data_IF_728989139850
#
_entry.id   IF_728989139850
#
_cell.length_a   1.000
_cell.length_b   1.000
_cell.length_c   1.000
_cell.angle_alpha   90.00
_cell.angle_beta   90.00
_cell.angle_gamma   90.00
#
_symmetry.space_group_name_H-M   'P 1'
#
loop_
_entity.id
_entity.type
_entity.pdbx_description
1 polymer ?
#
# COMPACT_ATOMS: atom_id res chain seq x y z
N UNK A 1 -8.26 2.35 -4.38
CA UNK A 1 -7.59 2.61 -5.98
C UNK A 1 -6.65 3.32 -6.21
N UNK A 2 -5.59 2.24 -6.38
CA UNK A 2 -4.30 3.04 -7.00
C UNK A 2 -4.50 3.86 -8.03
N UNK A 3 -4.76 4.74 -8.39
CA UNK A 3 -5.11 5.29 -10.34
C UNK A 3 -3.27 5.97 -10.24
N UNK A 4 -2.76 5.05 -11.13
CA UNK A 4 -1.25 5.17 -11.47
C UNK A 4 -1.55 5.57 -12.66
N UNK A 5 -1.35 7.06 -13.13
CA UNK A 5 -1.54 8.03 -14.01
C UNK A 5 -0.82 8.49 -14.95
N UNK A 6 -0.13 6.96 -15.63
CA UNK A 6 0.49 7.70 -16.96
C UNK A 6 0.58 6.05 -17.93
N UNK A 7 -0.64 5.92 -18.66
CA UNK A 7 -0.56 5.68 -20.07
C UNK A 7 -1.97 5.28 -20.40
N UNK A 8 -1.98 5.10 -21.19
CA UNK A 8 -3.48 4.71 -22.47
C UNK A 8 -4.00 3.37 -22.38
N UNK A 9 -4.32 2.86 -20.94
CA UNK A 9 -4.79 1.37 -20.50
C UNK A 9 -6.32 1.73 -20.60
N UNK A 10 -6.77 1.95 -21.69
CA UNK A 10 -8.46 1.73 -21.85
C UNK A 10 -8.60 0.14 -22.23
N UNK A 11 -7.93 -0.87 -22.62
CA UNK A 11 -8.11 -2.59 -23.06
C UNK A 11 -6.89 -3.11 -22.58
N UNK A 12 -6.07 -3.01 -21.62
CA UNK A 12 -4.90 -4.42 -20.96
C UNK A 12 -5.74 -5.39 -20.53
N UNK A 13 -7.10 -5.50 -19.55
CA UNK A 13 -8.48 -6.32 -19.62
C UNK A 13 -7.85 -7.33 -18.04
N UNK A 14 -6.51 -6.53 -17.40
CA UNK A 14 -5.77 -7.14 -16.57
C UNK A 14 -6.80 -6.21 -14.95
N UNK A 15 -7.69 -7.14 -14.25
CA UNK A 15 -8.25 -6.56 -12.96
C UNK A 15 -7.12 -7.25 -11.98
N UNK A 16 -6.61 -6.46 -11.33
CA UNK A 16 -5.79 -6.55 -10.05
C UNK A 16 -6.07 -6.36 -8.86
N UNK A 17 -6.01 -7.35 -7.78
CA UNK A 17 -6.11 -6.25 -6.27
C UNK A 17 -4.89 -6.46 -5.53
N UNK A 18 -4.54 -5.97 -4.28
CA UNK A 18 -3.18 -6.62 -3.82
C UNK A 18 -4.00 -6.36 -2.02
N UNK A 19 -4.35 -7.43 -1.60
CA UNK A 19 -4.85 -7.75 -0.01
C UNK A 19 -2.86 -7.25 0.74
N UNK A 20 -3.08 -5.84 1.52
CA UNK A 20 -2.15 -5.49 2.20
C UNK A 20 -1.99 -5.37 3.64
N UNK A 21 -1.81 -6.36 4.57
CA UNK A 21 -1.58 -5.91 5.85
C UNK A 21 -0.32 -5.44 6.78
N UNK A 22 -0.29 -4.20 7.27
CA UNK A 22 0.39 -3.07 7.85
C UNK A 22 0.92 -3.31 8.99
N UNK A 23 1.97 -3.29 9.76
CA UNK A 23 2.38 -3.03 10.92
C UNK A 23 2.80 -1.74 10.92
N UNK A 24 2.30 -0.43 11.72
CA UNK A 24 3.43 0.81 11.84
C UNK A 24 3.60 1.23 13.02
N UNK A 25 4.92 1.65 13.01
CA UNK A 25 5.39 3.10 14.47
C UNK A 25 5.58 4.29 13.49
N UNK A 26 4.87 5.04 14.01
CA UNK A 26 4.41 6.20 13.46
C UNK A 26 4.78 7.37 15.10
N UNK A 27 5.31 8.54 14.73
CA UNK A 27 5.66 10.00 15.45
C UNK A 27 4.93 10.64 14.79
N UNK A 28 3.73 11.42 16.04
CA UNK A 28 2.87 12.61 15.40
C UNK A 28 2.85 13.43 15.87
N UNK A 29 3.37 14.96 15.28
CA UNK A 29 3.50 15.66 15.99
C UNK A 29 2.27 17.27 15.72
N UNK A 30 1.44 17.56 16.64
CA UNK A 30 0.47 18.29 16.60
C UNK A 30 1.18 19.61 16.31
N UNK A 31 0.51 20.30 15.24
CA UNK A 31 1.00 21.71 14.95
C UNK A 31 0.74 22.51 16.10
N UNK A 32 -0.56 22.88 16.53
CA UNK A 32 -1.01 23.94 17.22
C UNK A 32 -2.56 23.07 17.27
N UNK A 33 -3.37 23.45 18.94
CA UNK A 33 -4.43 23.16 18.99
C UNK A 33 -5.56 24.63 18.88
N UNK A 34 -6.76 24.62 18.45
CA UNK A 34 -7.61 25.76 18.49
C UNK A 34 -9.07 26.03 19.08
N UNK A 35 -9.59 26.22 19.77
CA UNK A 35 -11.20 26.02 20.09
C UNK A 35 -10.96 26.24 21.96
N UNK A 36 -12.40 25.73 22.42
CA UNK A 36 -12.77 25.71 23.59
C UNK A 36 -12.30 24.38 24.28
N UNK A 37 -11.07 24.47 25.32
CA UNK A 37 -10.52 23.36 26.14
C UNK A 37 -11.91 23.00 26.96
N UNK A 38 -12.68 23.37 27.21
CA UNK A 38 -14.05 22.86 28.15
C UNK A 38 -15.32 22.59 26.56
N UNK A 39 -15.11 22.07 25.32
CA UNK A 39 -15.71 22.27 24.44
C UNK A 39 -14.94 21.42 23.32
N UNK A 40 -15.07 21.73 22.10
CA UNK A 40 -14.32 21.44 20.99
C UNK A 40 -13.18 22.02 20.37
N UNK A 41 -12.16 20.88 20.14
CA UNK A 41 -11.17 21.65 19.89
C UNK A 41 -10.77 20.74 18.66
N UNK A 42 -9.68 21.77 17.87
CA UNK A 42 -9.36 21.23 16.73
C UNK A 42 -7.82 20.79 16.95
N UNK A 43 -6.92 20.06 16.61
CA UNK A 43 -5.61 19.71 16.29
C UNK A 43 -5.31 18.82 14.81
N UNK A 44 -4.96 20.31 14.31
CA UNK A 44 -3.96 19.56 12.74
C UNK A 44 -2.30 18.82 13.39
N UNK A 45 -1.94 17.65 12.55
CA UNK A 45 -0.88 16.96 13.21
C UNK A 45 -0.10 16.73 11.56
N UNK A 46 0.74 16.39 11.86
CA UNK A 46 1.93 15.48 10.87
C UNK A 46 2.13 14.73 11.73
N UNK A 47 1.92 13.39 10.62
CA UNK A 47 3.13 11.78 10.79
C UNK A 47 3.68 11.19 10.54
N UNK A 48 4.92 10.64 10.71
CA UNK A 48 6.46 10.11 9.75
C UNK A 48 6.35 8.85 10.58
N UNK A 49 7.05 7.92 10.03
CA UNK A 49 7.56 6.20 11.22
C UNK A 49 8.20 5.66 10.07
N UNK A 50 7.72 4.37 10.45
CA UNK A 50 8.67 3.32 9.60
C UNK A 50 7.42 1.80 9.81
N UNK A 51 7.48 1.07 8.54
CA UNK A 51 5.88 0.77 9.20
C UNK A 51 7.58 -1.11 8.22
N UNK A 52 6.33 -1.96 8.60
CA UNK A 52 6.55 -3.19 7.69
C UNK A 52 5.14 -3.83 7.37
N UNK A 53 4.88 -3.88 6.28
CA UNK A 53 3.81 -4.40 5.21
C UNK A 53 3.71 -5.79 4.66
N UNK A 54 2.91 -6.66 4.43
CA UNK A 54 2.87 -8.06 3.83
C UNK A 54 2.04 -7.77 2.55
N UNK A 55 2.39 -7.92 1.46
CA UNK A 55 1.01 -7.70 0.46
C UNK A 55 1.23 -8.65 -0.29
N UNK A 56 0.06 -9.29 -1.37
CA UNK A 56 -0.45 -10.37 -1.90
C UNK A 56 -0.96 -9.75 -3.52
N UNK A 57 0.01 -9.87 -4.59
CA UNK A 57 -1.01 -9.21 -5.58
C UNK A 57 -1.67 -10.44 -5.91
N UNK A 58 -3.11 -10.43 -6.11
CA UNK A 58 -3.68 -11.46 -6.87
C UNK A 58 -4.69 -10.73 -8.21
N UNK A 59 -4.10 -11.66 -9.19
CA UNK A 59 -5.31 -11.35 -10.77
C UNK A 59 -6.30 -11.56 -10.75
N UNK A 60 -7.21 -11.17 -11.94
CA UNK A 60 -8.76 -11.92 -11.78
C UNK A 60 -8.45 -12.60 -13.16
N UNK A 61 -9.03 -13.87 -12.86
CA UNK A 61 -9.28 -14.77 -13.91
C UNK A 61 -10.70 -15.71 -14.00
N UNK A 62 -11.51 -15.08 -15.08
CA UNK A 62 -13.00 -15.10 -14.97
C UNK A 62 -13.40 -14.70 -13.62
N UNK A 63 -13.62 -15.45 -13.13
CA UNK A 63 -14.90 -15.08 -11.46
C UNK A 63 -14.09 -15.59 -10.11
N UNK A 64 -12.38 -15.91 -10.45
CA UNK A 64 -11.68 -16.28 -9.51
C UNK A 64 -10.50 -15.18 -9.24
N UNK A 65 -10.07 -15.06 -8.09
CA UNK A 65 -8.78 -14.17 -7.90
C UNK A 65 -7.93 -15.46 -8.02
N UNK A 66 -6.65 -14.89 -8.36
CA UNK A 66 -5.21 -16.16 -8.20
C UNK A 66 -4.21 -15.23 -7.87
N UNK A 67 -3.64 -15.74 -7.02
CA UNK A 67 -2.33 -14.80 -6.76
C UNK A 67 -1.38 -15.18 -7.87
N UNK A 68 -0.43 -14.12 -7.64
CA UNK A 68 0.49 -13.94 -8.94
C UNK A 68 1.56 -13.90 -8.47
N UNK A 69 2.41 -13.61 -7.24
CA UNK A 69 3.62 -14.20 -7.32
C UNK A 69 3.73 -15.73 -6.98
N UNK A 70 3.38 -16.69 -6.79
CA UNK A 70 3.61 -18.15 -7.02
C UNK A 70 3.51 -18.65 -8.33
N UNK A 71 3.20 -18.17 -9.49
CA UNK A 71 3.00 -18.12 -10.31
C UNK A 71 4.07 -17.81 -11.65
N UNK A 72 4.56 -16.66 -10.73
CA UNK A 72 6.29 -15.87 -11.51
C UNK A 72 5.80 -15.54 -13.03
N UNK A 73 4.64 -14.53 -13.08
CA UNK A 73 3.89 -13.93 -14.11
C UNK A 73 5.14 -13.10 -15.25
N UNK A 74 5.83 -12.98 -14.60
CA UNK A 74 7.48 -12.62 -15.20
C UNK A 74 8.46 -13.42 -15.73
N UNK A 75 8.40 -14.26 -15.00
CA UNK A 75 9.48 -15.42 -15.66
C UNK A 75 10.11 -15.68 -14.38
N UNK A 76 9.51 -15.07 -12.87
CA UNK A 76 10.36 -15.66 -11.69
C UNK A 76 10.91 -16.80 -11.33
N UNK A 77 11.79 -17.47 -10.87
CA UNK A 77 12.10 -18.46 -10.75
C UNK A 77 13.03 -19.19 -11.76
N UNK A 78 12.41 -18.73 -13.46
CA UNK A 78 13.06 -19.25 -14.37
C UNK A 78 14.83 -19.00 -15.10
N UNK A 79 15.44 -19.78 -15.27
CA UNK A 79 16.90 -20.12 -15.93
C UNK A 79 17.02 -18.38 -16.82
N UNK A 80 17.86 -17.57 -16.12
CA UNK A 80 17.76 -16.26 -17.06
C UNK A 80 17.11 -15.12 -16.22
N UNK A 81 16.18 -15.41 -15.32
CA UNK A 81 15.19 -14.61 -14.66
C UNK A 81 15.62 -14.68 -13.25
N UNK A 82 14.98 -13.35 -12.85
CA UNK A 82 14.99 -13.15 -11.13
C UNK A 82 13.93 -14.07 -10.78
N UNK A 83 14.77 -14.16 -8.71
CA UNK A 83 14.12 -14.94 -7.97
C UNK A 83 12.46 -14.17 -7.45
N UNK A 84 11.72 -15.14 -7.17
CA UNK A 84 10.69 -14.28 -6.66
C UNK A 84 10.25 -13.52 -5.60
N UNK A 85 9.90 -12.17 -6.01
CA UNK A 85 9.97 -11.33 -4.92
C UNK A 85 9.31 -11.39 -3.71
N UNK A 86 9.84 -11.02 -2.29
CA UNK A 86 9.53 -10.88 -1.24
C UNK A 86 8.13 -10.05 -1.02
N UNK A 87 7.05 -11.16 -0.42
CA UNK A 87 5.66 -10.39 0.36
C UNK A 87 5.73 -9.43 1.59
N UNK A 88 6.75 -9.31 1.86
CA UNK A 88 6.93 -8.81 3.37
C UNK A 88 8.26 -7.68 2.73
N UNK A 89 7.76 -6.56 3.01
CA UNK A 89 8.84 -5.24 2.79
C UNK A 89 8.49 -4.28 4.25
N UNK A 90 9.34 -3.37 3.93
CA UNK A 90 9.12 -2.22 4.66
C UNK A 90 8.85 -0.62 4.04
N UNK A 91 8.09 0.22 4.86
CA UNK A 91 7.60 1.64 3.89
C UNK A 91 8.27 2.46 4.95
N UNK A 92 8.02 3.93 4.46
CA UNK A 92 8.21 4.69 5.59
C UNK A 92 6.65 5.62 5.25
N UNK A 93 5.74 5.40 6.23
CA UNK A 93 4.67 6.09 6.35
C UNK A 93 4.55 7.72 6.85
N UNK A 94 4.43 8.66 5.70
CA UNK A 94 4.39 10.02 5.81
C UNK A 94 2.77 10.70 5.36
N UNK A 95 2.30 11.89 6.31
CA UNK A 95 1.47 12.14 6.17
C UNK A 95 0.81 12.95 7.14
N UNK A 96 -0.51 13.63 6.73
CA UNK A 96 -0.90 14.72 7.66
C UNK A 96 -2.31 14.82 8.16
N UNK A 97 -3.09 14.83 9.07
CA UNK A 97 -4.52 14.60 9.69
C UNK A 97 -5.25 15.57 10.46
N UNK A 98 -6.28 15.48 11.10
CA UNK A 98 -6.72 16.44 11.69
C UNK A 98 -7.34 15.83 12.95
N UNK A 99 -7.46 15.75 14.10
CA UNK A 99 -8.05 15.80 15.19
C UNK A 99 -9.07 16.58 15.79
N UNK A 100 -10.51 16.36 16.16
CA UNK A 100 -11.92 16.65 16.32
C UNK A 100 -11.73 16.31 18.09
N UNK A 101 -11.44 16.89 18.74
CA UNK A 101 -11.19 16.42 20.72
C UNK A 101 -12.42 16.94 21.40
N UNK A 102 -13.44 15.99 21.33
CA UNK A 102 -14.18 16.79 22.21
C UNK A 102 -14.25 16.72 23.99
N UNK A 103 -14.98 17.31 24.01
CA UNK A 103 -14.65 17.66 25.88
C UNK A 103 -13.53 16.69 26.38
N UNK A 104 -12.62 16.26 25.78
CA UNK A 104 -10.99 15.61 26.26
C UNK A 104 -10.94 14.73 26.26
N UNK A 105 -12.54 13.87 26.00
CA UNK A 105 -12.71 12.40 26.10
C UNK A 105 -13.00 11.76 24.47
N UNK A 106 -13.10 12.18 23.81
CA UNK A 106 -13.57 11.65 22.30
C UNK A 106 -12.84 12.87 21.71
N UNK A 107 -11.81 11.85 20.77
CA UNK A 107 -11.18 12.34 19.68
C UNK A 107 -11.29 11.78 18.95
N UNK A 108 -12.28 12.62 17.21
CA UNK A 108 -12.22 12.12 15.99
C UNK A 108 -11.07 12.55 15.01
N UNK A 109 -10.61 11.49 14.50
CA UNK A 109 -9.16 12.02 13.67
C UNK A 109 -9.73 11.77 12.05
N UNK A 110 -9.21 13.04 11.29
CA UNK A 110 -9.69 12.57 10.09
C UNK A 110 -7.91 12.24 9.31
N UNK A 111 -7.29 11.51 9.10
CA UNK A 111 -5.74 11.34 7.74
C UNK A 111 -5.53 10.93 6.66
N UNK A 112 -5.06 11.51 5.85
CA UNK A 112 -4.40 10.90 4.79
C UNK A 112 -2.88 11.11 4.61
N UNK A 113 -2.39 9.80 3.94
CA UNK A 113 -1.08 10.17 3.84
C UNK A 113 -0.22 8.77 2.69
N UNK A 114 0.80 8.68 2.53
CA UNK A 114 1.56 8.11 1.92
C UNK A 114 2.58 7.17 2.21
N UNK A 115 2.01 6.05 1.67
CA UNK A 115 3.63 4.94 2.34
C UNK A 115 4.13 5.07 1.01
N UNK A 116 5.75 5.63 1.56
CA UNK A 116 6.92 5.34 0.29
C UNK A 116 7.15 4.21 0.75
N UNK A 117 7.15 3.07 -0.42
CA UNK A 117 7.69 1.84 -0.63
C UNK A 117 9.13 1.58 -0.96
N UNK A 118 10.18 0.50 -1.00
CA UNK A 118 10.83 0.30 -1.81
C UNK A 118 10.99 -0.76 -2.81
N UNK A 119 9.58 -1.29 -3.16
CA UNK A 119 9.27 -1.81 -4.09
C UNK A 119 9.08 -1.37 -5.25
N UNK A 120 8.77 -2.56 -6.42
CA UNK A 120 8.37 -2.36 -7.59
C UNK A 120 6.96 -3.26 -7.91
N UNK A 121 6.94 -4.05 -7.27
CA UNK A 121 6.23 -5.37 -6.93
C UNK A 121 4.55 -5.32 -6.60
N UNK A 122 4.12 -4.15 -6.10
CA UNK A 122 2.90 -3.98 -5.30
C UNK A 122 2.03 -3.96 -6.39
N UNK A 123 2.10 -3.69 -8.11
CA UNK A 123 0.84 -4.41 -8.91
C UNK A 123 1.83 -5.59 -9.52
N UNK A 124 2.73 -6.12 -9.33
CA UNK A 124 3.08 -6.98 -9.84
C UNK A 124 3.95 -7.20 -10.95
N UNK A 125 4.32 -6.29 -11.10
CA UNK A 125 4.47 -5.39 -12.71
C UNK A 125 6.02 -4.71 -12.63
N UNK A 126 6.89 -5.18 -12.91
CA UNK A 126 8.26 -4.15 -12.54
C UNK A 126 8.98 -3.97 -14.38
N UNK A 127 10.23 -2.98 -14.48
CA UNK A 127 10.62 -2.90 -15.50
C UNK A 127 11.34 -4.33 -16.56
N UNK A 128 11.20 -5.45 -16.04
CA UNK A 128 11.45 -6.54 -16.77
C UNK A 128 10.66 -6.94 -18.22
N UNK A 129 12.32 -7.22 -19.12
CA UNK A 129 11.87 -7.24 -19.86
C UNK A 129 11.67 -8.79 -19.99
N UNK A 130 10.46 -9.87 -20.34
CA UNK A 130 9.84 -11.08 -19.68
C UNK A 130 9.70 -11.67 -21.75
N UNK A 131 10.10 -12.71 -21.68
CA UNK A 131 9.42 -13.58 -22.73
C UNK A 131 8.43 -14.48 -22.53
N UNK A 132 7.51 -14.59 -24.09
CA UNK A 132 6.13 -14.98 -23.54
C UNK A 132 6.16 -16.51 -23.33
N UNK A 133 7.05 -16.93 -24.28
CA UNK A 133 7.62 -18.42 -24.80
C UNK A 133 7.66 -19.12 -22.96
N UNK A 134 8.88 -18.41 -22.68
CA UNK A 134 9.75 -18.69 -21.50
C UNK A 134 9.00 -19.21 -20.14
N UNK A 135 7.85 -17.84 -20.00
CA UNK A 135 6.45 -17.87 -19.13
C UNK A 135 5.95 -19.60 -19.79
N UNK A 136 5.19 -19.10 -20.43
CA UNK A 136 4.09 -20.44 -20.97
C UNK A 136 5.05 -21.47 -20.55
N UNK A 137 6.39 -22.11 -21.23
CA UNK A 137 7.12 -23.43 -20.87
C UNK A 137 7.07 -23.36 -19.45
N UNK A 138 7.70 -22.81 -19.05
CA UNK A 138 8.33 -23.01 -17.74
C UNK A 138 7.68 -22.49 -16.44
N UNK A 139 6.41 -21.52 -16.51
CA UNK A 139 5.79 -21.48 -15.23
C UNK A 139 4.23 -21.65 -15.56
N UNK A 140 4.15 -21.59 -16.84
CA UNK A 140 2.54 -22.32 -17.24
C UNK A 140 1.95 -21.50 -18.06
N UNK A 141 0.61 -22.08 -18.84
CA UNK A 141 -0.30 -21.50 -19.15
C UNK A 141 -1.12 -20.56 -18.57
N UNK A 142 -1.31 -20.52 -17.16
CA UNK A 142 -2.00 -19.71 -16.40
C UNK A 142 -0.93 -18.12 -16.04
N UNK A 143 0.54 -18.55 -15.73
CA UNK A 143 1.14 -17.55 -15.53
C UNK A 143 1.26 -16.47 -16.91
N UNK A 144 1.53 -17.72 -17.93
CA UNK A 144 1.56 -16.45 -19.63
C UNK A 144 0.46 -15.87 -19.35
N UNK A 145 -0.93 -16.32 -19.39
CA UNK A 145 -1.70 -15.40 -19.60
C UNK A 145 -2.08 -14.39 -18.94
N UNK A 146 -1.66 -14.25 -17.31
CA UNK A 146 -1.58 -13.39 -16.15
C UNK A 146 -0.79 -12.54 -16.91
N UNK A 147 0.08 -12.77 -17.20
CA UNK A 147 1.56 -11.98 -17.97
C UNK A 147 0.78 -10.83 -18.63
N UNK A 148 0.68 -11.54 -20.26
CA UNK A 148 -0.49 -10.94 -20.85
C UNK A 148 -1.63 -11.40 -21.91
N UNK A 149 -2.75 -10.76 -21.06
CA UNK A 149 -3.84 -11.38 -21.52
C UNK A 149 -4.10 -10.93 -22.92
N UNK A 150 -3.85 -9.96 -23.74
CA UNK A 150 -3.93 -9.68 -24.71
C UNK A 150 -3.81 -10.67 -25.84
N UNK A 151 -3.22 -11.83 -25.80
CA UNK A 151 -2.68 -12.76 -25.85
C UNK A 151 -3.44 -13.82 -25.96
N UNK A 152 -3.99 -14.18 -27.14
CA UNK A 152 -5.52 -15.24 -26.89
C UNK A 152 -5.25 -16.41 -27.99
N UNK A 153 -3.95 -16.61 -28.85
CA UNK A 153 -3.78 -17.66 -29.61
C UNK A 153 -2.58 -18.13 -29.79
N UNK A 154 -2.14 -19.54 -28.80
CA UNK A 154 -1.03 -20.02 -28.67
C UNK A 154 0.01 -20.21 -29.98
N UNK A 155 -0.27 -19.94 -31.08
CA UNK A 155 0.64 -19.69 -32.60
C UNK A 155 1.30 -18.43 -32.06
N UNK A 156 1.88 -18.40 -31.01
CA UNK A 156 2.98 -16.98 -30.67
C UNK A 156 4.33 -17.30 -30.97
N UNK A 157 5.01 -16.56 -32.24
CA UNK A 157 6.26 -16.16 -32.41
C UNK A 157 7.22 -16.07 -31.06
N UNK A 158 8.10 -16.33 -31.21
CA UNK A 158 9.35 -15.47 -30.12
C UNK A 158 8.98 -14.02 -29.77
N UNK A 159 8.00 -13.62 -28.53
CA UNK A 159 8.06 -12.54 -28.87
C UNK A 159 8.02 -12.30 -27.10
N UNK A 160 9.27 -10.76 -26.94
CA UNK A 160 9.34 -10.26 -25.90
C UNK A 160 8.90 -8.88 -25.68
N UNK A 161 8.08 -8.30 -24.78
CA UNK A 161 7.76 -7.44 -23.88
C UNK A 161 8.05 -7.04 -22.71
N UNK A 162 7.86 -5.81 -22.06
CA UNK A 162 8.26 -5.16 -20.53
C UNK A 162 7.16 -4.72 -19.89
N UNK A 163 6.90 -4.92 -18.92
CA UNK A 163 5.06 -5.10 -18.27
C UNK A 163 5.11 -4.13 -17.43
N UNK A 164 6.29 -3.59 -17.19
CA UNK A 164 5.92 -2.19 -16.55
C UNK A 164 7.11 -0.77 -16.67
N UNK A 165 7.33 -0.51 -15.53
CA UNK A 165 8.37 0.66 -15.67
C UNK A 165 9.14 0.92 -14.57
N UNK A 166 10.29 1.62 -14.35
CA UNK A 166 11.81 1.60 -13.22
C UNK A 166 10.93 2.02 -12.05
N UNK A 167 10.14 2.81 -11.82
CA UNK A 167 9.55 3.27 -10.67
C UNK A 167 9.20 2.45 -9.64
N UNK A 168 9.50 2.98 -8.43
CA UNK A 168 9.06 2.72 -7.03
C UNK A 168 7.65 3.04 -6.87
N UNK A 169 6.85 1.71 -6.20
CA UNK A 169 5.49 1.74 -6.05
C UNK A 169 5.52 2.43 -4.56
N UNK A 170 4.10 3.05 -4.55
CA UNK A 170 3.45 3.80 -3.26
C UNK A 170 2.31 4.44 -3.56
N UNK A 171 1.37 4.08 -2.27
CA UNK A 171 0.32 4.14 -2.58
C UNK A 171 -0.06 5.27 -1.07
N UNK A 172 -1.44 6.10 -1.88
CA UNK A 172 -2.29 6.77 -1.17
C UNK A 172 -3.22 6.15 0.24
N UNK A 173 -2.98 6.32 1.16
CA UNK A 173 -4.38 5.97 3.10
C UNK A 173 -4.86 6.83 2.69
N UNK A 174 -6.71 7.06 3.40
CA UNK A 174 -7.32 7.99 4.07
C UNK A 174 -7.94 7.10 4.69
N UNK A 175 -8.26 7.75 6.11
CA UNK A 175 -8.83 7.16 7.08
C UNK A 175 -9.61 7.90 8.11
N UNK A 176 -10.16 7.30 8.99
CA UNK A 176 -10.96 8.21 10.17
C UNK A 176 -10.75 7.37 11.31
N UNK A 177 -10.22 7.95 12.69
CA UNK A 177 -10.05 7.29 13.29
C UNK A 177 -10.97 7.76 14.60
N UNK A 178 -10.96 7.17 15.74
CA UNK A 178 -11.62 7.16 16.88
C UNK A 178 -10.87 6.89 17.79
N UNK A 179 -11.03 7.57 19.05
CA UNK A 179 -10.16 7.43 19.97
C UNK A 179 -11.17 7.86 21.37
N UNK A 180 -11.07 7.00 22.49
CA UNK A 180 -11.51 7.44 23.29
C UNK A 180 -10.77 7.09 24.77
N UNK A 181 -10.63 8.34 25.91
CA UNK A 181 -10.00 8.43 27.00
C UNK A 181 -10.85 8.07 27.68
N UNK A 182 -10.06 6.96 28.31
CA UNK A 182 -10.57 6.36 29.63
C UNK A 182 -9.84 6.62 31.10
N UNK A 183 -10.46 7.45 31.96
CA UNK A 183 -10.15 8.23 33.06
C UNK A 183 -10.37 9.23 33.29
N UNK A 184 -11.13 9.68 34.29
CA UNK A 184 -11.39 11.60 34.84
C UNK A 184 -9.77 11.95 34.77
N UNK A 185 -9.53 13.05 33.91
CA UNK A 185 -8.13 13.73 34.27
C UNK A 185 -8.69 14.53 35.62
N UNK A 186 -8.29 13.34 36.32
CA UNK A 186 -8.15 14.34 38.31
C UNK A 186 -6.91 14.96 38.03
N UNK A 187 -6.81 16.30 37.57
CA UNK A 187 -5.96 17.03 37.90
C UNK A 187 -6.36 17.61 39.41
N UNK A 188 -6.10 17.15 40.75
CA UNK A 188 -6.15 17.38 41.96
C UNK A 188 -4.61 18.36 41.92
N UNK A 189 -5.33 19.28 42.93
CA UNK A 189 -3.93 19.96 43.44
C UNK A 189 -3.07 19.29 44.15
N UNK A 190 -2.27 18.83 43.99
CA UNK A 190 -1.61 17.95 44.01
C UNK A 190 -0.48 16.90 43.40
N UNK A 191 0.01 17.20 42.30
CA UNK A 191 0.85 17.06 41.32
C UNK A 191 0.74 15.06 40.64
N UNK A 192 -0.05 15.30 39.75
CA UNK A 192 -0.58 14.70 38.44
C UNK A 192 0.35 14.45 37.67
N UNK A 193 0.95 13.87 36.83
CA UNK A 193 1.42 13.77 35.50
C UNK A 193 1.10 14.75 34.49
N UNK A 194 1.82 15.56 34.36
CA UNK A 194 2.43 16.47 33.74
C UNK A 194 2.25 15.89 31.87
N UNK A 195 1.87 16.39 31.47
CA UNK A 195 2.03 16.50 29.68
C UNK A 195 3.48 17.70 30.05
N UNK A 196 4.75 17.07 29.24
CA UNK A 196 5.61 17.69 28.91
C UNK A 196 5.61 18.91 28.31
N UNK A 197 5.48 19.95 28.65
CA UNK A 197 5.94 21.18 28.05
C UNK A 197 7.21 21.44 27.42
N UNK A 198 7.31 21.29 26.16
CA UNK A 198 8.71 21.92 26.11
C UNK A 198 8.41 23.03 25.19
#
# INVERSE_FOLDING_TARGET
DAEDGVSNDKDRGLNFRTPITELALTAEWNIFRLGNPSGLQFAPYLFAGGSVFRFNPEGRLEDNWVELQPLGTEGQGLPGYDEPYSLTQVAIPVGAGLKFIIKERVTIGLEVGFRKTFTDYLDDVSSRTVNYLDVLSGNGSLAAQLSNPTIKDPEVVDFTYVRGGDSLDAYLFGGVTLSFAFGQGSGVDGRGIGCPTF
#
